data_IF_830187535890
#
_entry.id   IF_830187535890
#
_cell.length_a   1.000
_cell.length_b   1.000
_cell.length_c   1.000
_cell.angle_alpha   90.00
_cell.angle_beta   90.00
_cell.angle_gamma   90.00
#
_symmetry.space_group_name_H-M   'P 1'
#
loop_
_entity.id
_entity.type
_entity.pdbx_description
1 polymer ?
#
# COMPACT_ATOMS: atom_id res chain seq x y z
N UNK A 1 -16.72 9.71 -3.59
CA UNK A 1 -15.48 8.72 -3.94
C UNK A 1 -15.35 8.92 -2.56
N UNK A 2 -14.76 7.49 -1.72
CA UNK A 2 -13.97 7.85 -0.61
C UNK A 2 -12.83 7.36 -0.57
N UNK A 3 -11.68 7.51 -0.04
CA UNK A 3 -10.13 6.80 -0.42
C UNK A 3 -9.82 6.70 1.23
N UNK A 4 -9.11 5.44 1.52
CA UNK A 4 -8.26 5.37 2.11
C UNK A 4 -7.31 4.80 1.77
N UNK A 5 -6.08 5.27 2.52
CA UNK A 5 -4.50 4.69 2.31
C UNK A 5 -3.99 3.66 3.13
N UNK A 6 -3.30 3.18 3.16
CA UNK A 6 -2.40 2.21 3.68
C UNK A 6 -1.18 2.52 3.60
N UNK A 7 -0.08 2.70 4.50
CA UNK A 7 1.03 3.07 4.22
C UNK A 7 1.94 2.12 5.40
N UNK A 8 3.18 1.55 4.82
CA UNK A 8 4.05 0.79 5.40
C UNK A 8 5.45 1.21 5.50
N UNK A 9 6.39 1.46 6.42
CA UNK A 9 7.51 1.82 6.41
C UNK A 9 8.56 0.56 7.33
N UNK A 10 9.37 0.22 6.93
CA UNK A 10 10.78 -0.75 7.63
C UNK A 10 11.05 0.41 8.47
N UNK A 11 11.09 0.20 9.98
CA UNK A 11 11.99 1.00 10.98
C UNK A 11 12.88 0.49 12.47
N UNK A 12 13.56 0.97 12.66
CA UNK A 12 14.14 0.52 13.85
C UNK A 12 13.65 -0.56 14.67
N UNK A 13 14.08 -1.42 15.78
CA UNK A 13 13.23 -2.33 16.47
C UNK A 13 12.43 -1.32 17.52
N UNK A 14 11.20 -1.37 17.68
CA UNK A 14 10.54 -0.64 18.87
C UNK A 14 10.90 -0.75 20.26
N UNK A 15 11.31 0.31 20.64
CA UNK A 15 11.60 0.38 22.12
C UNK A 15 10.92 -0.80 22.83
N UNK A 16 11.28 -1.54 24.39
CA UNK A 16 10.88 -2.50 24.68
C UNK A 16 9.84 -1.94 25.42
N UNK A 17 8.98 -0.89 25.80
CA UNK A 17 7.86 -0.63 26.32
C UNK A 17 6.40 -0.69 25.15
N UNK A 18 7.23 -0.51 24.07
CA UNK A 18 6.02 -0.58 23.06
C UNK A 18 6.15 -2.03 23.00
N UNK A 19 6.65 -2.48 23.04
CA UNK A 19 7.49 -4.67 22.79
C UNK A 19 6.32 -4.87 23.87
N UNK A 20 6.17 -4.25 24.66
CA UNK A 20 5.64 -5.26 26.09
C UNK A 20 3.91 -4.74 26.02
N UNK A 21 3.80 -4.24 24.90
CA UNK A 21 2.20 -3.66 24.33
C UNK A 21 1.87 -4.36 23.48
N UNK A 22 2.40 -5.17 22.81
CA UNK A 22 2.06 -5.92 21.28
C UNK A 22 1.34 -6.87 21.83
N UNK A 23 0.23 -7.09 20.48
CA UNK A 23 -0.54 -8.97 21.04
C UNK A 23 0.04 -8.90 19.90
N UNK A 24 0.30 -10.60 19.65
CA UNK A 24 0.96 -11.10 18.69
C UNK A 24 -0.72 -11.71 17.54
N UNK A 25 -0.36 -11.54 16.34
CA UNK A 25 -1.68 -11.87 15.73
C UNK A 25 -1.13 -13.65 15.01
N UNK A 26 -2.29 -13.99 14.70
CA UNK A 26 -2.09 -15.12 13.66
C UNK A 26 -2.64 -14.32 12.35
N UNK A 27 -1.70 -14.53 11.49
CA UNK A 27 -2.49 -14.08 9.97
C UNK A 27 -3.32 -15.66 9.63
N UNK A 28 -4.05 -15.79 8.82
CA UNK A 28 -4.78 -16.77 7.81
C UNK A 28 -3.80 -17.79 7.49
N UNK A 29 -3.91 -19.04 7.68
CA UNK A 29 -2.69 -19.84 7.05
C UNK A 29 -2.64 -19.64 5.63
N UNK A 30 -3.80 -19.61 4.89
CA UNK A 30 -3.56 -19.15 3.76
C UNK A 30 -3.02 -17.78 2.88
N UNK A 31 -3.09 -17.11 3.41
CA UNK A 31 -2.35 -15.75 3.11
C UNK A 31 -0.81 -15.51 2.64
N UNK A 32 -0.21 -16.55 3.74
CA UNK A 32 1.60 -16.73 3.38
C UNK A 32 1.68 -18.51 3.44
N UNK A 33 2.37 -18.58 2.01
CA UNK A 33 2.27 -20.17 1.94
C UNK A 33 3.39 -20.58 2.51
N UNK A 34 4.46 -19.67 2.98
CA UNK A 34 5.80 -19.74 3.96
C UNK A 34 5.69 -19.13 5.21
N UNK A 35 5.28 -20.50 6.07
CA UNK A 35 5.70 -20.05 7.41
C UNK A 35 6.43 -18.73 7.86
N UNK A 36 6.26 -18.31 9.13
CA UNK A 36 7.59 -17.64 9.96
C UNK A 36 8.17 -16.53 8.89
N UNK A 37 7.57 -15.95 7.62
CA UNK A 37 7.86 -15.17 6.92
C UNK A 37 8.14 -13.65 7.92
N UNK A 38 6.72 -13.99 8.71
CA UNK A 38 6.51 -13.17 9.25
C UNK A 38 5.55 -13.07 10.42
N UNK A 39 5.65 -12.26 11.38
CA UNK A 39 5.60 -12.11 13.13
C UNK A 39 4.27 -11.06 12.79
N UNK A 40 2.97 -10.97 12.91
CA UNK A 40 2.25 -10.04 13.11
C UNK A 40 1.84 -9.49 14.61
N UNK A 41 1.67 -8.56 15.07
CA UNK A 41 1.50 -7.93 16.07
C UNK A 41 0.21 -6.50 15.77
N UNK A 42 -0.27 -6.37 16.67
CA UNK A 42 -1.29 -5.28 17.14
C UNK A 42 -1.31 -4.53 18.40
N UNK A 43 -1.28 -3.30 18.11
CA UNK A 43 -1.34 -1.96 19.15
C UNK A 43 -2.54 -1.84 19.21
N UNK A 44 -2.98 -1.44 20.56
CA UNK A 44 -4.73 -1.06 21.24
C UNK A 44 -4.83 0.31 20.24
N UNK A 45 -4.05 1.00 19.56
CA UNK A 45 -4.81 2.08 18.66
C UNK A 45 -5.04 1.64 16.87
N UNK A 46 -4.82 0.43 16.51
CA UNK A 46 -5.04 0.25 15.60
C UNK A 46 -4.35 -0.16 14.33
N UNK A 47 -3.01 0.28 14.88
CA UNK A 47 -1.71 0.36 13.64
C UNK A 47 -1.37 -1.47 13.93
N UNK A 48 -0.57 -1.63 13.40
CA UNK A 48 0.04 -2.97 13.49
C UNK A 48 1.53 -2.72 12.74
N UNK A 49 2.23 -4.08 13.31
CA UNK A 49 3.70 -3.89 13.28
C UNK A 49 4.22 -5.19 13.09
N UNK A 50 4.94 -5.46 11.99
CA UNK A 50 5.27 -6.54 10.88
C UNK A 50 6.68 -7.40 11.52
N UNK A 51 7.20 -8.21 11.63
CA UNK A 51 8.87 -8.47 11.67
C UNK A 51 9.01 -9.58 10.89
N UNK A 52 10.27 -9.25 10.02
CA UNK A 52 10.43 -10.78 9.00
C UNK A 52 11.34 -11.80 9.71
N UNK A 53 11.82 -12.68 9.01
CA UNK A 53 12.63 -13.58 8.61
C UNK A 53 14.17 -13.29 9.44
N UNK A 54 14.34 -11.64 9.17
CA UNK A 54 15.51 -11.40 9.41
C UNK A 54 15.93 -9.94 10.58
N UNK A 55 14.75 -10.41 11.23
CA UNK A 55 14.83 -9.11 12.29
C UNK A 55 14.27 -7.63 11.93
N UNK A 56 13.76 -8.00 10.64
CA UNK A 56 13.34 -5.96 10.02
C UNK A 56 12.16 -6.12 10.47
N UNK A 57 11.48 -4.90 11.29
CA UNK A 57 10.27 -4.42 11.45
C UNK A 57 9.80 -3.62 11.11
N UNK A 58 8.60 -3.80 10.36
CA UNK A 58 7.68 -2.81 9.49
C UNK A 58 6.51 -2.07 10.42
N UNK A 59 6.17 -0.90 10.27
CA UNK A 59 5.04 -0.51 10.94
C UNK A 59 3.91 0.17 9.90
N UNK A 60 2.59 -0.49 9.82
CA UNK A 60 1.33 -0.21 9.14
C UNK A 60 0.60 0.73 9.46
N UNK A 61 -0.05 1.36 9.25
CA UNK A 61 -1.18 2.57 9.80
C UNK A 61 -1.90 2.69 8.30
N UNK A 62 -3.32 2.99 8.29
CA UNK A 62 -4.25 3.62 7.61
C UNK A 62 -4.88 4.79 7.94
N UNK A 63 -5.55 5.36 6.52
CA UNK A 63 -5.77 6.87 7.00
C UNK A 63 -6.91 7.20 5.86
N UNK A 64 -7.85 7.70 6.54
CA UNK A 64 -8.99 8.43 5.42
C UNK A 64 -8.77 9.36 4.74
N UNK A 65 -8.77 9.82 3.74
CA UNK A 65 -8.09 11.51 2.80
C UNK A 65 -9.13 11.57 1.74
N UNK A 66 -9.16 12.44 1.62
CA UNK A 66 -9.82 13.33 0.62
C UNK A 66 -9.96 13.91 -0.87
N UNK A 67 -8.08 14.11 -0.82
CA UNK A 67 -8.06 14.61 -1.74
C UNK A 67 -6.46 14.28 -2.13
N UNK A 68 -6.07 14.22 -3.29
CA UNK A 68 -4.76 13.80 -4.11
C UNK A 68 -3.33 14.38 -2.73
N UNK A 69 -3.62 15.74 -2.39
CA UNK A 69 -2.91 16.35 -1.95
C UNK A 69 -2.62 15.54 -0.50
N UNK A 70 -3.73 15.36 0.83
CA UNK A 70 -3.50 14.77 1.71
C UNK A 70 -2.92 13.48 1.22
N UNK A 71 -3.35 12.74 -0.21
CA UNK A 71 -2.67 11.22 -0.39
C UNK A 71 -1.44 11.13 -0.33
N UNK A 72 -0.83 12.32 -0.97
CA UNK A 72 0.82 12.84 -0.73
C UNK A 72 0.97 13.00 0.37
N UNK A 73 0.96 13.70 1.44
CA UNK A 73 1.66 13.99 2.62
C UNK A 73 1.17 12.65 3.92
N UNK A 74 0.09 12.11 3.32
CA UNK A 74 -0.51 10.93 4.21
C UNK A 74 0.51 9.93 4.11
N UNK A 75 1.11 9.96 3.51
CA UNK A 75 2.67 9.03 3.19
C UNK A 75 3.88 9.47 3.43
N UNK A 76 4.41 10.42 3.96
CA UNK A 76 5.38 10.99 4.43
C UNK A 76 6.05 10.31 5.61
N UNK A 77 7.71 10.24 5.54
CA UNK A 77 8.15 9.60 6.68
C UNK A 77 8.96 10.72 7.69
N UNK A 78 8.81 11.69 6.61
CA UNK A 78 10.04 12.88 7.62
C UNK A 78 8.91 14.66 7.20
N UNK A 79 9.00 15.59 7.85
CA UNK A 79 8.35 17.07 7.41
C UNK A 79 9.44 17.30 6.44
N UNK A 80 8.18 17.62 5.27
CA UNK A 80 9.13 18.11 4.20
C UNK A 80 9.67 19.45 4.56
N UNK A 81 10.94 19.54 4.40
CA UNK A 81 11.86 20.59 5.06
C UNK A 81 11.64 22.05 3.94
N UNK A 82 10.62 22.23 2.92
CA UNK A 82 10.36 23.44 2.13
C UNK A 82 9.14 23.65 1.62
N UNK A 83 8.55 23.00 2.73
CA UNK A 83 6.89 23.61 2.93
C UNK A 83 6.19 23.33 4.62
N UNK A 84 5.36 24.56 4.58
CA UNK A 84 4.46 24.31 6.02
C UNK A 84 3.41 23.62 5.91
N UNK A 85 3.54 22.29 6.10
CA UNK A 85 2.22 21.41 5.93
C UNK A 85 1.87 21.31 7.39
N UNK A 86 0.27 21.33 7.74
CA UNK A 86 -0.48 21.17 8.82
C UNK A 86 0.07 19.65 9.25
N UNK A 87 0.19 19.48 10.09
CA UNK A 87 0.55 18.58 11.52
C UNK A 87 -0.59 16.83 10.97
N UNK A 88 -1.86 17.91 10.52
CA UNK A 88 -2.83 16.75 10.25
C UNK A 88 -3.09 16.42 8.97
N UNK A 89 -2.23 16.99 7.82
CA UNK A 89 -2.00 16.44 6.62
C UNK A 89 -0.54 15.23 6.86
N UNK A 90 0.06 15.27 8.15
CA UNK A 90 1.34 14.21 8.09
C UNK A 90 1.02 13.22 8.85
N UNK A 91 -0.20 12.51 8.98
CA UNK A 91 -0.22 11.82 9.90
C UNK A 91 0.95 10.32 9.75
N UNK A 92 1.40 9.97 9.23
CA UNK A 92 2.28 8.90 9.43
C UNK A 92 3.38 9.51 9.99
N UNK A 93 4.17 10.54 9.80
CA UNK A 93 5.32 11.67 10.14
C UNK A 93 4.88 11.39 11.99
N UNK A 94 3.54 12.22 12.17
CA UNK A 94 2.85 12.25 13.61
C UNK A 94 2.52 11.03 14.28
N UNK A 95 2.71 9.73 13.63
CA UNK A 95 2.24 8.43 14.09
C UNK A 95 4.00 7.53 14.41
N UNK A 96 5.06 7.79 13.72
CA UNK A 96 6.58 7.85 13.76
C UNK A 96 6.99 8.30 15.41
N UNK A 97 6.62 10.00 15.18
CA UNK A 97 6.87 10.43 16.07
C UNK A 97 6.64 10.31 17.06
N UNK A 98 5.49 10.01 17.70
CA UNK A 98 4.46 9.57 18.82
C UNK A 98 5.14 8.56 19.49
N UNK A 99 5.68 7.64 18.80
CA UNK A 99 6.36 6.19 19.13
C UNK A 99 7.82 5.59 19.16
N UNK A 100 8.76 7.05 18.56
CA UNK A 100 9.92 7.46 18.54
C UNK A 100 10.25 6.46 17.63
N UNK A 101 9.48 6.15 16.50
CA UNK A 101 9.71 5.74 16.00
C UNK A 101 10.78 5.68 14.22
N UNK A 102 12.22 5.56 14.19
CA UNK A 102 13.32 5.94 13.15
C UNK A 102 12.98 4.78 12.01
N UNK A 103 12.83 5.89 10.66
CA UNK A 103 12.47 4.55 9.52
C UNK A 103 13.61 4.54 8.99
N UNK A 104 14.35 3.58 8.61
CA UNK A 104 15.39 2.67 8.34
C UNK A 104 15.77 3.17 6.89
N UNK A 105 15.31 3.71 5.97
CA UNK A 105 15.66 4.30 5.04
C UNK A 105 15.59 5.51 5.16
N UNK A 106 16.57 6.42 5.59
CA UNK A 106 16.46 8.20 5.67
C UNK A 106 16.47 8.46 4.36
N UNK A 107 17.12 8.19 3.21
CA UNK A 107 17.02 8.86 2.24
C UNK A 107 15.51 8.04 1.00
N UNK A 108 14.94 7.98 1.41
CA UNK A 108 13.54 7.76 0.72
C UNK A 108 12.61 8.55 1.95
N UNK A 109 12.04 9.50 1.46
CA UNK A 109 11.03 10.23 2.19
C UNK A 109 9.64 9.67 2.25
N UNK A 110 9.52 8.93 1.66
CA UNK A 110 7.73 8.36 1.59
C UNK A 110 7.67 6.78 2.16
N UNK A 111 6.61 6.26 2.61
CA UNK A 111 6.29 5.04 2.73
C UNK A 111 5.84 4.21 1.73
N UNK A 112 5.91 3.02 1.23
CA UNK A 112 5.29 2.14 0.58
C UNK A 112 3.74 2.78 0.78
N UNK A 113 2.91 2.66 0.11
CA UNK A 113 1.72 2.89 -0.15
C UNK A 113 0.16 2.30 -1.00
N UNK A 114 -0.63 1.80 -0.41
CA UNK A 114 -1.77 1.13 -1.03
C UNK A 114 -2.74 2.27 -0.81
N UNK A 115 -3.68 2.26 -2.20
CA UNK A 115 -4.55 3.27 -2.51
C UNK A 115 -5.59 2.81 -2.39
N UNK A 116 -7.17 2.57 -1.68
CA UNK A 116 -8.63 2.14 -1.64
C UNK A 116 -9.12 3.54 -2.19
N UNK A 117 -9.55 3.35 -3.44
CA UNK A 117 -10.85 4.18 -4.00
C UNK A 117 -12.30 3.58 -4.02
N UNK A 118 -13.28 3.99 -2.88
CA UNK A 118 -14.37 3.39 -3.37
C UNK A 118 -15.25 4.71 -4.20
N UNK A 119 -15.98 3.98 -5.06
CA UNK A 119 -17.16 4.88 -6.20
C UNK A 119 -18.05 3.95 -6.50
N UNK A 120 -19.10 5.08 -7.09
CA UNK A 120 -19.96 4.48 -7.46
C UNK A 120 -20.19 3.68 -8.84
N UNK A 121 -19.08 4.32 -10.03
CA UNK A 121 -18.90 4.00 -11.22
C UNK A 121 -17.42 4.14 -11.05
N UNK A 122 -16.61 2.96 -11.89
CA UNK A 122 -15.15 3.78 -11.89
C UNK A 122 -15.00 4.52 -13.11
N UNK A 123 -15.54 4.61 -14.21
CA UNK A 123 -15.77 5.32 -15.29
C UNK A 123 -15.83 6.26 -15.66
N UNK A 124 -16.63 6.91 -14.44
CA UNK A 124 -16.64 8.18 -14.12
C UNK A 124 -15.34 8.92 -13.26
N UNK A 125 -13.81 8.22 -13.17
CA UNK A 125 -12.96 8.57 -12.53
C UNK A 125 -11.93 8.65 -14.14
N UNK A 126 -11.76 9.31 -14.27
CA UNK A 126 -10.44 9.98 -15.17
C UNK A 126 -9.42 8.63 -15.29
N UNK A 127 -8.22 8.17 -16.49
CA UNK A 127 -7.57 7.81 -16.17
C UNK A 127 -6.37 8.10 -15.71
N UNK A 128 -5.98 9.93 -16.15
CA UNK A 128 -5.42 10.24 -15.16
C UNK A 128 -5.58 10.13 -13.70
N UNK A 129 -6.44 10.69 -13.40
CA UNK A 129 -6.70 10.54 -12.19
C UNK A 129 -6.84 9.16 -11.15
N UNK A 130 -6.97 7.93 -11.55
CA UNK A 130 -6.53 6.87 -11.49
C UNK A 130 -5.00 6.40 -11.41
N UNK A 131 -4.16 7.06 -12.39
CA UNK A 131 -2.76 7.03 -11.71
C UNK A 131 -2.25 8.04 -11.29
N UNK A 132 -2.97 8.87 -10.72
CA UNK A 132 -2.15 10.00 -9.51
C UNK A 132 -2.61 9.04 -8.45
N UNK A 133 -3.64 8.21 -8.45
CA UNK A 133 -4.32 7.47 -7.23
C UNK A 133 -3.39 6.35 -7.19
N UNK A 134 -2.41 5.60 -7.79
CA UNK A 134 -1.55 4.60 -7.91
C UNK A 134 -0.32 5.02 -7.80
N UNK A 135 0.05 6.20 -7.57
CA UNK A 135 1.07 6.71 -7.45
C UNK A 135 0.93 7.65 -6.03
N UNK A 136 0.43 7.44 -5.80
CA UNK A 136 -0.44 8.24 -4.45
C UNK A 136 0.21 9.92 -4.45
N UNK A 137 0.49 10.82 -5.56
CA UNK A 137 0.55 11.63 -6.11
C UNK A 137 -0.10 12.84 -5.92
N UNK A 138 0.16 13.74 -5.51
CA UNK A 138 -0.79 15.13 -5.92
C UNK A 138 -0.84 15.92 -6.89
N UNK A 139 -2.09 16.83 -6.76
CA UNK A 139 -2.31 17.68 -8.44
C UNK A 139 -1.35 18.20 -8.58
N UNK A 140 -0.42 18.43 -8.15
CA UNK A 140 1.03 19.61 -8.06
C UNK A 140 1.98 18.59 -8.91
N UNK A 141 2.32 17.27 -8.62
CA UNK A 141 3.15 16.52 -9.04
C UNK A 141 2.92 16.44 -10.12
N UNK A 142 4.60 16.44 -10.99
CA UNK A 142 4.50 16.06 -12.64
C UNK A 142 3.79 14.53 -12.73
N UNK A 143 3.09 14.55 -13.98
CA UNK A 143 2.71 12.70 -14.27
C UNK A 143 3.75 12.16 -15.06
N UNK A 144 4.62 11.32 -14.29
CA UNK A 144 5.64 10.80 -15.12
C UNK A 144 5.04 9.24 -15.72
N UNK A 145 3.94 8.91 -15.28
CA UNK A 145 3.40 7.07 -15.82
C UNK A 145 2.47 7.81 -17.55
N UNK A 146 3.18 7.27 -18.38
CA UNK A 146 2.49 7.39 -19.56
C UNK A 146 1.39 6.29 -20.12
N UNK A 147 1.44 5.24 -18.92
CA UNK A 147 0.29 4.52 -19.62
C UNK A 147 -0.50 3.93 -17.88
N UNK A 148 -1.59 3.73 -17.96
CA UNK A 148 -2.31 2.56 -17.08
C UNK A 148 -2.00 1.31 -16.73
N UNK A 149 -1.51 0.68 -16.22
CA UNK A 149 -1.39 -1.03 -15.95
C UNK A 149 -2.36 -1.27 -14.91
N UNK A 150 -3.36 -2.46 -15.59
CA UNK A 150 -4.08 -2.33 -14.30
C UNK A 150 -4.77 -4.19 -14.71
N UNK A 151 -5.08 -4.39 -13.59
CA UNK A 151 -6.03 -6.08 -13.28
C UNK A 151 -7.50 -5.34 -13.04
N UNK A 152 -8.33 -6.05 -14.00
CA UNK A 152 -9.89 -5.86 -13.48
C UNK A 152 -10.54 -6.97 -13.21
N UNK A 153 -11.44 -6.89 -12.33
CA UNK A 153 -12.30 -7.77 -11.41
C UNK A 153 -13.91 -7.86 -11.58
N UNK A 154 -14.51 -8.38 -11.55
CA UNK A 154 -15.66 -8.18 -11.88
C UNK A 154 -16.70 -9.08 -10.76
N UNK A 155 -16.98 -8.79 -9.76
CA UNK A 155 -17.89 -9.75 -8.91
C UNK A 155 -19.47 -9.11 -8.62
N UNK A 156 -20.13 -9.77 -8.99
CA UNK A 156 -22.07 -9.05 -8.50
C UNK A 156 -22.20 -7.89 -9.66
N UNK A 157 -21.35 -7.84 -10.30
CA UNK A 157 -21.69 -6.92 -11.73
C UNK A 157 -20.89 -6.06 -11.10
N UNK A 158 -20.51 -5.54 -9.85
CA UNK A 158 -19.32 -4.40 -9.26
C UNK A 158 -17.85 -4.96 -9.86
N UNK A 159 -17.56 -3.34 -10.41
CA UNK A 159 -15.62 -3.78 -10.84
C UNK A 159 -14.89 -3.34 -9.67
N UNK A 160 -13.74 -4.00 -9.80
CA UNK A 160 -12.57 -3.08 -8.69
C UNK A 160 -11.46 -3.10 -10.25
N UNK A 161 -10.81 -2.54 -10.08
CA UNK A 161 -9.36 -2.39 -10.62
C UNK A 161 -8.27 -1.87 -9.45
N UNK A 162 -6.96 -2.99 -10.00
CA UNK A 162 -5.88 -2.89 -8.72
C UNK A 162 -4.76 -2.46 -10.19
N UNK A 163 -4.43 -1.29 -9.38
CA UNK A 163 -3.76 -0.43 -10.74
C UNK A 163 -2.17 -0.39 -9.63
N UNK A 164 -0.65 -0.58 -10.95
CA UNK A 164 0.18 -0.34 -10.58
C UNK A 164 1.20 1.38 -9.95
N UNK A 165 1.40 2.13 -9.36
CA UNK A 165 2.25 2.54 -9.57
C UNK A 165 3.27 2.83 -8.66
N UNK A 166 4.06 1.63 -9.50
CA UNK A 166 5.43 1.04 -9.37
C UNK A 166 6.73 2.53 -8.94
N UNK A 167 6.47 3.53 -9.71
CA UNK A 167 7.89 3.94 -9.88
C UNK A 167 7.66 4.83 -8.67
N UNK A 168 6.51 4.93 -7.52
CA UNK A 168 6.49 5.75 -6.35
C UNK A 168 6.18 4.67 -5.37
N UNK A 169 6.82 3.57 -5.36
CA UNK A 169 6.52 2.34 -4.54
C UNK A 169 4.85 2.62 -3.93
N UNK A 170 4.06 2.67 -5.00
CA UNK A 170 2.42 2.26 -4.53
C UNK A 170 1.52 1.58 -5.01
N UNK A 171 0.27 1.29 -5.04
CA UNK A 171 -0.68 1.08 -5.81
C UNK A 171 -2.36 1.19 -5.99
N UNK A 172 -3.02 0.99 -6.38
CA UNK A 172 -4.40 1.56 -5.98
C UNK A 172 -5.00 0.31 -6.09
N UNK A 173 -6.48 0.26 -5.16
CA UNK A 173 -7.68 -0.28 -5.69
C UNK A 173 -8.92 0.53 -5.42
N UNK A 174 -9.06 0.41 -7.06
CA UNK A 174 -10.18 1.49 -6.94
C UNK A 174 -11.37 0.19 -6.94
N UNK A 175 -12.75 0.50 -6.72
CA UNK A 175 -14.03 -0.56 -6.44
C UNK A 175 -14.90 0.25 -6.86
N UNK A 176 -16.31 -0.67 -7.49
CA UNK A 176 -17.41 0.13 -7.21
C UNK A 176 -18.19 -0.77 -6.07
N UNK A 177 -17.60 -1.81 -5.59
CA UNK A 177 -18.32 -2.77 -4.33
C UNK A 177 -17.30 -2.58 -2.74
N UNK A 178 -18.25 -1.66 -2.31
CA UNK A 178 -18.10 -1.23 -1.10
C UNK A 178 -18.24 -2.25 0.00
N UNK A 179 -18.87 -3.40 0.08
CA UNK A 179 -18.75 -4.65 0.78
C UNK A 179 -17.29 -5.43 0.77
N UNK A 180 -16.97 -5.23 -0.73
CA UNK A 180 -15.07 -5.64 -1.15
C UNK A 180 -14.54 -5.23 -0.46
N UNK A 181 -14.66 -3.41 -0.38
CA UNK A 181 -13.65 -2.78 0.51
C UNK A 181 -13.69 -2.99 1.69
N UNK A 182 -14.84 -2.81 3.09
CA UNK A 182 -14.92 -2.97 3.85
C UNK A 182 -14.82 -4.65 4.56
N UNK A 183 -15.21 -5.78 4.26
CA UNK A 183 -15.56 -7.00 4.18
C UNK A 183 -13.98 -7.28 4.39
N UNK A 184 -13.29 -7.45 3.34
CA UNK A 184 -12.35 -7.93 2.55
C UNK A 184 -10.58 -6.94 2.26
N UNK A 185 -10.90 -6.04 1.95
CA UNK A 185 -9.45 -4.88 1.32
C UNK A 185 -8.99 -4.42 2.70
N UNK A 186 -9.77 -3.47 3.58
CA UNK A 186 -9.81 -3.06 4.49
C UNK A 186 -9.47 -3.40 5.86
N UNK A 187 -9.88 -4.93 6.59
CA UNK A 187 -9.68 -5.37 7.36
C UNK A 187 -8.00 -6.25 7.11
N UNK A 188 -7.90 -6.78 6.34
CA UNK A 188 -6.86 -7.78 5.86
C UNK A 188 -5.70 -7.29 5.18
N UNK A 189 -7.01 -7.59 3.83
CA UNK A 189 -5.95 -7.68 2.51
C UNK A 189 -5.05 -6.58 1.86
N UNK A 190 -5.41 -5.17 2.38
CA UNK A 190 -4.38 -4.02 2.01
C UNK A 190 -3.18 -4.04 3.12
N UNK A 191 -3.18 -4.95 4.22
CA UNK A 191 -1.73 -5.05 4.79
C UNK A 191 -0.93 -6.02 4.00
N UNK A 192 -1.68 -7.05 3.81
CA UNK A 192 -0.70 -7.95 3.26
C UNK A 192 -0.56 -7.83 2.11
N UNK A 193 -1.58 -6.77 0.64
CA UNK A 193 -0.70 -6.78 0.11
C UNK A 193 0.88 -5.72 -0.41
N UNK A 194 0.75 -4.87 1.14
CA UNK A 194 1.86 -4.03 1.38
C UNK A 194 3.25 -4.80 1.83
N UNK A 195 2.55 -6.25 2.27
CA UNK A 195 3.93 -6.91 2.77
C UNK A 195 4.19 -7.87 1.45
N UNK A 196 3.15 -7.97 0.57
CA UNK A 196 3.15 -8.79 -0.71
C UNK A 196 4.47 -7.67 -1.81
N UNK A 197 4.22 -6.85 -1.77
CA UNK A 197 4.87 -5.52 -2.10
C UNK A 197 6.31 -5.66 -1.97
N UNK A 198 6.11 -5.33 -0.55
CA UNK A 198 7.70 -5.24 -0.21
C UNK A 198 8.65 -6.63 -0.26
N UNK A 199 7.79 -7.91 -0.38
CA UNK A 199 8.55 -8.96 -0.58
C UNK A 199 8.97 -9.05 -1.86
N UNK A 200 8.17 -8.57 -2.65
CA UNK A 200 8.28 -8.63 -3.94
C UNK A 200 9.30 -7.71 -4.58
N UNK A 201 9.27 -6.84 -3.96
CA UNK A 201 10.80 -5.49 -3.88
C UNK A 201 12.11 -5.75 -3.39
N UNK A 202 11.99 -6.48 -2.48
CA UNK A 202 13.50 -7.33 -2.21
C UNK A 202 13.65 -8.59 -2.38
N UNK A 203 12.75 -9.62 -3.53
CA UNK A 203 13.32 -10.93 -3.34
C UNK A 203 12.83 -11.52 -4.86
N UNK A 204 13.65 -10.43 -5.54
CA UNK A 204 13.37 -10.58 -7.17
C UNK A 204 12.16 -10.86 -7.97
N UNK A 205 10.87 -10.47 -7.45
CA UNK A 205 9.86 -10.41 -8.28
C UNK A 205 9.02 -11.76 -7.29
N UNK A 206 9.18 -12.35 -6.81
CA UNK A 206 8.79 -13.44 -5.65
C UNK A 206 7.43 -12.95 -4.64
N UNK A 207 6.66 -13.74 -5.04
CA UNK A 207 5.11 -13.11 -4.39
C UNK A 207 5.01 -14.92 -3.28
N UNK A 208 5.13 -14.37 -1.57
CA UNK A 208 4.80 -15.19 -0.98
C UNK A 208 3.51 -15.91 -0.64
N UNK A 209 2.61 -16.02 -1.68
CA UNK A 209 1.75 -16.77 -1.46
C UNK A 209 1.29 -17.56 -2.83
N UNK A 210 0.47 -18.29 -2.49
CA UNK A 210 -0.34 -19.45 -3.30
C UNK A 210 -1.47 -18.98 -3.72
N UNK A 211 -1.82 -17.82 -3.32
CA UNK A 211 -3.51 -17.64 -3.55
C UNK A 211 -3.17 -16.65 -5.15
N UNK A 212 -4.45 -16.65 -5.70
CA UNK A 212 -4.67 -16.60 -7.57
C UNK A 212 -4.08 -14.84 -7.62
N UNK A 213 -5.01 -14.25 -6.26
CA UNK A 213 -4.88 -12.45 -6.28
C UNK A 213 -3.82 -12.19 -6.23
N UNK A 214 -2.40 -12.59 -4.85
CA UNK A 214 -1.11 -11.99 -4.97
C UNK A 214 -0.38 -12.28 -6.23
N UNK A 215 -0.21 -13.22 -6.58
CA UNK A 215 0.11 -13.67 -7.69
C UNK A 215 -0.46 -12.55 -9.06
N UNK A 216 -1.03 -12.48 -9.24
CA UNK A 216 -1.66 -11.31 -10.08
C UNK A 216 -1.46 -10.01 -9.60
N UNK A 217 -1.32 -9.20 -8.30
CA UNK A 217 -0.77 -8.48 -8.32
C UNK A 217 0.49 -8.60 -8.67
N UNK A 218 1.47 -9.35 -8.33
CA UNK A 218 2.92 -9.81 -8.59
C UNK A 218 3.30 -9.26 -10.14
N UNK A 219 2.25 -9.70 -10.76
CA UNK A 219 2.11 -10.03 -12.18
C UNK A 219 1.89 -8.27 -12.83
N UNK A 220 0.86 -7.67 -12.16
CA UNK A 220 0.91 -6.40 -12.72
C UNK A 220 2.31 -5.63 -12.16
N UNK A 221 2.61 -5.40 -11.09
CA UNK A 221 4.03 -4.83 -10.01
C UNK A 221 5.28 -5.28 -11.48
N UNK A 222 5.07 -6.21 -11.80
CA UNK A 222 6.26 -6.85 -13.02
C UNK A 222 6.09 -5.77 -14.39
N UNK A 223 4.50 -5.66 -14.71
CA UNK A 223 4.34 -5.27 -15.85
C UNK A 223 4.77 -3.61 -15.93
N UNK A 224 4.80 -2.84 -14.69
CA UNK A 224 5.73 -1.47 -15.22
C UNK A 224 7.41 -2.02 -14.27
N UNK A 225 7.68 -2.71 -13.34
CA UNK A 225 9.11 -2.51 -13.07
C UNK A 225 10.22 -3.04 -14.07
N UNK A 226 9.80 -3.04 -15.61
CA UNK A 226 10.89 -3.36 -16.25
C UNK A 226 11.85 -4.69 -16.10
N UNK A 227 11.93 -5.03 -15.28
CA UNK A 227 13.14 -6.08 -14.53
C UNK A 227 12.41 -7.23 -14.63
N UNK A 228 11.31 -7.74 -14.64
CA UNK A 228 10.69 -8.81 -14.39
C UNK A 228 9.95 -9.38 -15.07
N UNK A 229 9.60 -11.25 -15.87
CA UNK A 229 9.07 -11.32 -16.89
C UNK A 229 7.29 -11.18 -16.53
N UNK A 230 6.28 -10.54 -17.07
CA UNK A 230 5.20 -11.06 -17.00
C UNK A 230 4.15 -11.40 -17.93
N UNK A 231 3.10 -12.03 -17.57
CA UNK A 231 2.19 -12.50 -18.48
C UNK A 231 1.41 -11.45 -19.01
N UNK A 232 1.43 -10.92 -20.27
CA UNK A 232 0.49 -9.62 -20.83
C UNK A 232 -0.42 -9.95 -20.79
N UNK A 233 -1.03 -11.17 -21.22
CA UNK A 233 -2.73 -11.68 -21.20
C UNK A 233 -3.26 -11.30 -20.17
N UNK A 234 -2.94 -11.28 -18.89
CA UNK A 234 -3.73 -10.72 -17.18
C UNK A 234 -3.70 -9.18 -17.21
N UNK A 235 -3.06 -8.34 -17.85
CA UNK A 235 -3.09 -6.80 -18.06
C UNK A 235 -3.72 -6.62 -18.30
N UNK A 236 -4.24 -5.58 -18.38
CA UNK A 236 -4.82 -3.98 -19.17
C UNK A 236 -3.99 -2.82 -19.26
N UNK A 237 -3.47 -2.28 -20.72
CA UNK A 237 -2.91 -1.04 -20.70
C UNK A 237 -3.31 -0.62 -21.46
N UNK A 238 -3.62 1.06 -21.24
CA UNK A 238 -4.29 1.92 -21.16
C UNK A 238 -3.21 3.33 -21.12
N UNK A 239 -3.38 4.29 -22.11
CA UNK A 239 -2.93 5.36 -22.69
C UNK A 239 -3.35 6.34 -21.28
N UNK A 240 -2.57 7.30 -20.48
CA UNK A 240 -2.97 8.58 -20.14
C UNK A 240 -2.72 9.48 -20.68
#
# INVERSE_FOLDING_TARGET
MRITIFVMAAIEQPADDILSQLTEEELPSYEISKKGLYTVYSLKTGERLFKDEKDTWYVCASFKRKTLHEIKYGRQLFPPPYTDIPNEQLPFVKLLQRNHWTPLHAHYDKALCHVIAEVDDIESVSLEFQSRLAHADGADDPQVAHSLHYIESKLNGKRTRFISGWESHSFATITESDEFAQNILIPTSSWLYLLYFEHFLHHDGSIPSDQMMPKLLGNLWASTGNQFPYNKELVQIEKV
#
